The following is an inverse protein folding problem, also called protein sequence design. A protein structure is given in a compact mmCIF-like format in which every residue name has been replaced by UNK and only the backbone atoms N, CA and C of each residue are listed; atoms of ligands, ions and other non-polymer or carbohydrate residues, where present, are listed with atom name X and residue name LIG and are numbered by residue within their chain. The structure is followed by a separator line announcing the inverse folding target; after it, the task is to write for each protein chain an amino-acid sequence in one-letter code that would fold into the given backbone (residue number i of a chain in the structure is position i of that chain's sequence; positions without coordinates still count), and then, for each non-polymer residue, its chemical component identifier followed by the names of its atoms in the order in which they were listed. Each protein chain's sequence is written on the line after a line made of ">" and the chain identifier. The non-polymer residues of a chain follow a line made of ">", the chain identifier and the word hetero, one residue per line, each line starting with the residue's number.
data_IF_134172134023
#
_entry.id   IF_134172134023
#
_cell.length_a   1.000
_cell.length_b   1.000
_cell.length_c   1.000
_cell.angle_alpha   90.00
_cell.angle_beta   90.00
_cell.angle_gamma   90.00
#
_symmetry.space_group_name_H-M   'P 1'
#
loop_
_entity.id
_entity.type
_entity.pdbx_description
1 polymer ?
#
# COMPACT_ATOMS: atom_id res chain seq x y z
N UNK A 1 -3.80 -12.60 2.83
CA UNK A 1 -3.60 -11.56 3.30
C UNK A 1 -5.11 -11.37 4.48
N UNK A 2 -5.60 -11.88 5.35
CA UNK A 2 -6.63 -12.18 6.20
C UNK A 2 -6.88 -10.99 7.11
N UNK A 3 -6.17 -10.17 7.05
CA UNK A 3 -6.32 -8.87 8.20
C UNK A 3 -7.26 -7.79 7.79
N UNK A 4 -7.21 -7.70 6.32
CA UNK A 4 -8.09 -6.58 5.25
C UNK A 4 -9.13 -6.10 5.34
N UNK A 5 -10.21 -5.35 5.27
CA UNK A 5 -11.54 -5.47 5.45
C UNK A 5 -12.14 -5.78 3.47
N UNK A 6 -13.23 -5.90 3.24
CA UNK A 6 -13.28 -6.45 2.11
C UNK A 6 -13.46 -4.77 1.18
N UNK A 7 -13.36 -3.71 1.87
CA UNK A 7 -13.04 -2.16 0.78
C UNK A 7 -11.78 -2.04 0.70
N UNK A 8 -10.34 -2.82 1.54
CA UNK A 8 -9.34 -2.63 1.79
C UNK A 8 -8.38 -3.86 0.82
N UNK A 9 -9.49 -4.78 0.41
CA UNK A 9 -9.07 -5.67 -0.04
C UNK A 9 -9.17 -5.31 -1.51
N UNK A 10 -10.20 -5.12 -2.04
CA UNK A 10 -10.82 -4.23 -3.81
C UNK A 10 -9.33 -3.45 -4.07
N UNK A 11 -9.18 -2.21 -2.89
CA UNK A 11 -8.68 -1.17 -3.28
C UNK A 11 -6.95 -1.55 -3.26
N UNK A 12 -6.53 -2.87 -2.93
CA UNK A 12 -5.12 -3.37 -3.53
C UNK A 12 -5.26 -4.02 -4.39
N UNK A 13 -6.68 -4.63 -4.81
CA UNK A 13 -6.61 -5.61 -5.93
C UNK A 13 -6.87 -4.75 -7.29
N UNK A 14 -7.63 -3.33 -6.73
CA UNK A 14 -7.69 -2.32 -7.73
C UNK A 14 -5.93 -1.99 -8.33
N UNK A 15 -5.45 -1.67 -7.54
CA UNK A 15 -4.03 -0.65 -7.69
C UNK A 15 -2.86 -1.65 -7.90
N UNK A 16 -3.38 -2.92 -8.14
CA UNK A 16 -2.38 -4.12 -8.84
C UNK A 16 -2.94 -4.48 -10.23
N UNK A 17 -4.27 -4.26 -10.80
CA UNK A 17 -4.65 -4.43 -11.46
C UNK A 17 -4.85 -3.45 -12.79
N UNK A 18 -4.89 -1.63 -11.93
CA UNK A 18 -5.24 -0.67 -12.84
C UNK A 18 -3.52 0.34 -13.16
N UNK A 19 -3.68 0.93 -14.29
CA UNK A 19 -2.57 1.82 -14.81
C UNK A 19 -2.57 3.04 -13.60
N UNK A 20 -3.67 3.60 -13.38
CA UNK A 20 -3.51 4.05 -11.79
C UNK A 20 -4.69 3.90 -11.09
N UNK A 21 -4.73 4.14 -10.13
CA UNK A 21 -5.93 3.74 -9.23
C UNK A 21 -5.42 5.22 -7.52
N UNK A 22 -6.88 5.86 -7.38
CA UNK A 22 -7.01 6.55 -6.36
C UNK A 22 -7.47 6.05 -4.90
N UNK A 23 -6.85 5.90 -4.01
CA UNK A 23 -7.47 5.45 -2.60
C UNK A 23 -7.90 6.60 -1.86
N UNK A 24 -9.26 6.56 -2.00
CA UNK A 24 -9.56 8.02 -0.84
C UNK A 24 -10.30 7.14 0.35
N UNK A 25 -9.91 7.68 1.30
CA UNK A 25 -11.16 7.77 2.89
C UNK A 25 -10.52 8.41 3.58
N UNK A 26 -11.54 8.70 4.99
CA UNK A 26 -11.37 9.63 6.14
C UNK A 26 -9.87 9.41 7.20
N UNK A 27 -9.61 10.43 7.84
CA UNK A 27 -8.58 9.69 8.53
C UNK A 27 -8.70 8.41 9.40
N UNK A 28 -7.38 7.84 9.34
CA UNK A 28 -8.00 6.69 10.48
C UNK A 28 -8.41 4.92 9.49
N UNK A 29 -8.22 5.82 8.50
CA UNK A 29 -9.49 4.45 7.81
C UNK A 29 -8.30 3.27 6.70
N UNK A 30 -7.02 3.37 7.32
CA UNK A 30 -5.94 2.10 6.77
C UNK A 30 -5.30 2.67 5.08
N UNK A 31 -5.66 3.80 4.67
CA UNK A 31 -4.97 4.08 3.63
C UNK A 31 -3.41 3.15 3.60
N UNK A 32 -2.11 3.90 4.34
CA UNK A 32 -1.25 3.30 4.24
C UNK A 32 -0.78 1.77 4.45
N UNK A 33 -2.29 1.07 5.16
CA UNK A 33 -2.32 -0.33 5.63
C UNK A 33 -2.48 -1.27 3.72
N UNK A 34 -3.60 -0.06 3.09
CA UNK A 34 -3.76 -0.70 1.57
C UNK A 34 -2.20 -0.69 0.99
N UNK A 35 -1.77 0.78 0.81
CA UNK A 35 -0.63 1.06 -0.06
C UNK A 35 0.39 -0.06 0.36
N UNK A 36 0.74 -0.21 1.93
CA UNK A 36 1.65 -1.18 2.06
C UNK A 36 1.17 -3.06 1.78
N UNK A 37 0.00 -3.27 1.40
CA UNK A 37 -0.51 -4.36 1.11
C UNK A 37 -0.36 -4.71 -0.56
N UNK A 38 -0.58 -3.53 -1.16
CA UNK A 38 -0.24 -3.55 -2.53
C UNK A 38 1.53 -3.25 -2.94
N UNK A 39 2.50 -2.46 -2.19
CA UNK A 39 3.55 -2.92 -2.36
C UNK A 39 4.25 -4.09 -2.01
N UNK A 40 3.51 -5.09 -1.18
CA UNK A 40 4.18 -5.95 -0.34
C UNK A 40 3.48 -7.25 -1.62
N UNK A 41 2.17 -7.14 -2.14
CA UNK A 41 1.86 -8.12 -3.53
C UNK A 41 2.47 -7.75 -4.83
N UNK A 42 2.57 -6.38 -4.79
CA UNK A 42 3.32 -6.49 -6.50
C UNK A 42 5.01 -6.92 -5.98
N UNK A 43 5.80 -6.99 -5.34
CA UNK A 43 7.07 -7.54 -5.19
C UNK A 43 7.01 -8.48 -4.72
N UNK A 44 6.14 -9.35 -4.45
CA UNK A 44 5.63 -11.14 -4.52
C UNK A 44 5.67 -11.25 -6.21
N UNK A 45 4.55 -10.77 -6.74
CA UNK A 45 4.88 -11.07 -8.04
C UNK A 45 5.46 -11.62 -9.04
N UNK A 46 6.32 -10.64 -9.25
CA UNK A 46 7.55 -10.43 -9.87
C UNK A 46 8.63 -10.44 -9.29
N UNK A 47 9.89 -11.05 -9.58
CA UNK A 47 11.01 -10.80 -9.14
C UNK A 47 11.38 -9.88 -9.90
N UNK A 48 12.37 -8.52 -8.93
CA UNK A 48 13.15 -7.87 -10.27
C UNK A 48 12.66 -6.32 -10.25
N UNK A 49 10.79 -6.38 -9.61
CA UNK A 49 10.32 -5.53 -9.33
C UNK A 49 10.98 -4.16 -8.19
N UNK A 50 10.68 -2.94 -8.74
CA UNK A 50 11.12 -1.55 -8.32
C UNK A 50 9.97 -0.84 -7.67
N UNK A 51 9.61 -0.19 -6.59
CA UNK A 51 8.77 0.55 -6.33
C UNK A 51 8.93 1.79 -5.44
N UNK A 52 8.80 3.06 -6.03
CA UNK A 52 9.35 4.22 -6.12
C UNK A 52 7.86 4.76 -5.19
N UNK A 53 7.92 5.17 -3.88
CA UNK A 53 7.42 5.64 -2.72
C UNK A 53 7.78 7.44 -2.55
N UNK A 54 6.71 8.00 -2.68
CA UNK A 54 6.26 9.32 -2.42
C UNK A 54 5.33 10.22 -1.18
N UNK A 55 6.05 10.92 -0.64
CA UNK A 55 5.21 11.91 0.37
C UNK A 55 5.42 13.22 0.27
N UNK A 56 4.87 14.20 1.05
CA UNK A 56 4.98 15.34 0.88
C UNK A 56 5.68 15.85 2.27
N UNK A 57 5.83 14.96 2.54
CA UNK A 57 6.88 15.35 4.47
C UNK A 57 7.76 14.04 4.63
N UNK A 58 8.77 14.57 5.45
CA UNK A 58 9.85 13.60 5.46
C UNK A 58 9.00 12.62 6.57
N UNK A 59 8.49 13.00 7.63
CA UNK A 59 7.54 12.49 8.64
C UNK A 59 6.83 11.41 7.84
N UNK A 60 6.10 12.11 6.60
CA UNK A 60 4.97 10.56 6.30
C UNK A 60 5.69 9.59 5.19
N UNK A 61 6.91 9.99 4.26
CA UNK A 61 8.43 8.83 4.04
C UNK A 61 7.97 7.93 5.27
N UNK A 62 8.71 8.40 6.56
CA UNK A 62 9.15 7.57 7.77
C UNK A 62 7.88 6.55 7.82
N UNK A 63 6.84 7.05 7.73
CA UNK A 63 5.97 6.65 8.14
C UNK A 63 5.26 5.40 6.95
N UNK A 64 5.30 5.51 5.82
CA UNK A 64 5.44 4.49 4.53
C UNK A 64 6.30 3.50 4.69
N UNK A 65 7.13 3.88 4.82
CA UNK A 65 8.63 3.08 5.08
C UNK A 65 8.47 2.75 5.95
N UNK A 66 8.13 2.92 7.35
CA UNK A 66 7.81 1.47 8.65
C UNK A 66 6.51 1.18 8.19
N UNK A 67 5.74 1.23 7.32
CA UNK A 67 4.31 0.46 7.04
C UNK A 67 4.28 -0.85 6.01
N UNK A 68 5.59 -0.45 5.03
CA UNK A 68 6.06 -0.76 4.32
C UNK A 68 7.16 -2.27 4.69
N UNK A 69 8.18 -1.75 5.80
CA UNK A 69 8.87 -2.76 6.36
C UNK A 69 8.63 -3.57 7.72
N UNK A 70 7.48 -2.98 8.08
CA UNK A 70 6.68 -3.97 9.20
C UNK A 70 6.51 -5.08 9.54
N UNK A 71 7.19 -6.00 9.61
CA UNK A 71 7.33 -7.50 9.88
C UNK A 71 6.02 -7.56 10.56
N UNK A 72 4.91 -8.39 10.09
CA UNK A 72 3.92 -8.78 11.31
C UNK A 72 4.48 -10.08 11.38
#
# INVERSE_FOLDING_TARGET
>A
MSWLNASQQRAVDATLSLPISLIHGPPGTGKTTVLASAVHAALRQRSGTRVLLLAETNTAVDNLVHAVFKRS
#
